data_IF_027449682831
#
_entry.id   IF_027449682831
#
_cell.length_a   1.000
_cell.length_b   1.000
_cell.length_c   1.000
_cell.angle_alpha   90.00
_cell.angle_beta   90.00
_cell.angle_gamma   90.00
#
_symmetry.space_group_name_H-M   'P 1'
#
loop_
_entity.id
_entity.type
_entity.pdbx_description
1 polymer ?
#
# COMPACT_ATOMS: atom_id res chain seq x y z
N UNK A 1 -13.51 -18.00 25.74
CA UNK A 1 -12.38 -16.83 26.05
C UNK A 1 -12.74 -15.04 25.09
N UNK A 2 -13.28 -14.40 25.78
CA UNK A 2 -14.08 -13.58 25.53
C UNK A 2 -13.34 -12.27 24.97
N UNK A 3 -13.41 -12.07 23.80
CA UNK A 3 -12.92 -11.45 23.10
C UNK A 3 -12.89 -9.58 23.71
N UNK A 4 -11.88 -8.65 24.19
CA UNK A 4 -12.33 -7.46 24.62
C UNK A 4 -13.18 -6.63 23.27
N UNK A 5 -13.54 -5.76 23.81
CA UNK A 5 -13.96 -4.46 22.60
C UNK A 5 -13.02 -3.92 22.30
N UNK A 6 -12.13 -3.86 22.22
CA UNK A 6 -10.91 -2.84 21.97
C UNK A 6 -10.31 -3.77 20.60
N UNK A 7 -9.95 -5.12 20.64
CA UNK A 7 -9.49 -6.12 20.37
C UNK A 7 -10.57 -6.61 19.07
N UNK A 8 -11.71 -6.37 19.08
CA UNK A 8 -12.64 -7.00 18.10
C UNK A 8 -12.78 -5.28 17.24
N UNK A 9 -12.35 -4.47 17.88
CA UNK A 9 -12.66 -3.16 16.98
C UNK A 9 -11.24 -3.05 16.45
N UNK A 10 -10.36 -3.52 16.44
CA UNK A 10 -8.86 -3.82 15.62
C UNK A 10 -8.67 -4.48 14.74
N UNK A 11 -9.67 -5.77 15.07
CA UNK A 11 -10.07 -6.57 13.75
C UNK A 11 -10.78 -5.92 12.44
N UNK A 12 -11.43 -5.15 12.93
CA UNK A 12 -12.66 -4.54 12.07
C UNK A 12 -11.62 -3.03 11.37
N UNK A 13 -10.83 -2.59 11.69
CA UNK A 13 -10.19 -1.80 11.42
C UNK A 13 -8.99 -2.31 10.36
N UNK A 14 -8.57 -3.05 10.35
CA UNK A 14 -7.37 -4.25 9.59
C UNK A 14 -8.48 -4.61 8.30
N UNK A 15 -9.49 -4.84 8.76
CA UNK A 15 -10.54 -5.33 7.46
C UNK A 15 -10.67 -4.23 6.38
N UNK A 16 -11.12 -3.19 6.91
CA UNK A 16 -11.27 -1.55 6.57
C UNK A 16 -10.14 -1.31 5.80
N UNK A 17 -9.08 -1.56 6.10
CA UNK A 17 -7.77 -0.85 5.80
C UNK A 17 -7.39 -1.78 4.57
N UNK A 18 -7.81 -3.15 4.91
CA UNK A 18 -7.43 -3.98 3.56
C UNK A 18 -8.32 -3.90 2.80
N UNK A 19 -9.41 -3.48 2.83
CA UNK A 19 -10.76 -3.43 1.53
C UNK A 19 -10.24 -2.28 0.73
N UNK A 20 -9.77 -0.54 1.68
CA UNK A 20 -9.50 0.29 1.29
C UNK A 20 -8.08 0.03 0.17
N UNK A 21 -7.35 -0.64 0.52
CA UNK A 21 -6.24 -1.09 -0.27
C UNK A 21 -6.42 -1.82 -1.53
N UNK A 22 -7.01 -2.72 -1.56
CA UNK A 22 -7.75 -3.52 -2.77
C UNK A 22 -8.63 -2.61 -3.44
N UNK A 23 -9.34 -1.69 -3.04
CA UNK A 23 -10.19 -0.58 -3.69
C UNK A 23 -9.39 0.30 -4.37
N UNK A 24 -8.22 1.02 -3.93
CA UNK A 24 -7.76 1.97 -4.31
C UNK A 24 -6.65 1.19 -5.48
N UNK A 25 -6.31 0.00 -4.92
CA UNK A 25 -4.83 -0.48 -6.08
C UNK A 25 -6.49 -0.84 -7.56
N UNK A 26 -7.25 -0.99 -6.96
CA UNK A 26 -8.01 -1.65 -8.70
C UNK A 26 -8.61 0.00 -9.59
N UNK A 27 -8.49 0.54 -8.50
CA UNK A 27 -9.32 2.33 -8.86
C UNK A 27 -7.86 2.90 -9.76
N UNK A 28 -6.93 2.33 -9.32
CA UNK A 28 -5.81 3.32 -10.45
C UNK A 28 -5.18 2.47 -11.43
N UNK A 29 -5.69 0.96 -11.27
CA UNK A 29 -5.04 0.36 -12.56
C UNK A 29 -5.83 0.93 -14.05
N UNK A 30 -6.62 1.62 -13.87
CA UNK A 30 -7.17 2.14 -15.28
C UNK A 30 -6.28 3.25 -15.79
N UNK A 31 -5.98 3.90 -14.60
CA UNK A 31 -5.34 5.31 -14.85
C UNK A 31 -4.19 5.04 -14.87
N UNK A 32 -3.21 4.43 -14.71
CA UNK A 32 -2.21 3.74 -15.09
C UNK A 32 -1.97 3.04 -16.71
N UNK A 33 -3.27 2.24 -16.94
CA UNK A 33 -3.15 1.89 -18.30
C UNK A 33 -3.00 2.74 -19.69
N UNK A 34 -4.35 3.97 -18.81
CA UNK A 34 -4.26 5.03 -19.98
C UNK A 34 -3.24 5.63 -19.97
N UNK A 35 -2.49 6.22 -18.72
CA UNK A 35 -1.18 6.52 -18.95
C UNK A 35 -0.24 6.14 -19.94
N UNK A 36 -0.36 4.88 -19.35
CA UNK A 36 1.27 4.13 -19.84
C UNK A 36 0.94 3.10 -20.27
N UNK A 37 -0.17 2.81 -21.38
CA UNK A 37 -0.91 1.34 -21.99
C UNK A 37 0.72 0.44 -21.83
N UNK A 38 0.12 -0.89 -21.61
CA UNK A 38 1.16 -1.59 -21.49
C UNK A 38 1.77 -1.97 -22.45
N UNK A 39 2.64 -2.56 -23.61
CA UNK A 39 3.06 -2.81 -24.59
C UNK A 39 3.53 -4.37 -25.33
N UNK A 40 3.16 -5.39 -24.06
CA UNK A 40 3.16 -6.51 -23.79
C UNK A 40 2.72 -7.35 -22.43
N UNK A 41 2.11 -8.66 -22.82
CA UNK A 41 1.83 -9.74 -21.88
C UNK A 41 2.10 -9.32 -21.02
N UNK A 42 3.64 -9.47 -20.97
CA UNK A 42 4.47 -9.59 -19.76
C UNK A 42 4.46 -8.31 -18.69
N UNK A 43 4.56 -7.32 -20.14
CA UNK A 43 4.18 -5.75 -18.75
C UNK A 43 2.79 -5.38 -18.01
N UNK A 44 1.86 -6.10 -18.88
CA UNK A 44 0.07 -6.02 -18.10
C UNK A 44 0.49 -7.01 -17.19
N UNK A 45 0.94 -8.63 -17.17
CA UNK A 45 1.21 -9.00 -15.95
C UNK A 45 2.18 -8.75 -14.75
N UNK A 46 3.21 -8.19 -15.06
CA UNK A 46 4.16 -6.99 -14.09
C UNK A 46 3.07 -5.54 -13.62
N UNK A 47 2.44 -5.32 -14.12
CA UNK A 47 1.49 -4.22 -13.27
C UNK A 47 0.75 -4.67 -12.20
N UNK A 48 -0.17 -5.88 -12.97
CA UNK A 48 -1.00 -6.44 -12.34
C UNK A 48 -0.76 -7.04 -11.09
N UNK A 49 0.51 -7.49 -11.33
CA UNK A 49 1.25 -8.41 -9.69
C UNK A 49 1.43 -7.18 -9.00
N UNK A 50 2.45 -6.15 -9.23
CA UNK A 50 2.83 -4.55 -8.39
C UNK A 50 1.21 -3.62 -8.10
N UNK A 51 1.06 -3.74 -9.04
CA UNK A 51 -0.23 -2.76 -8.67
C UNK A 51 -1.30 -2.95 -8.26
N UNK A 52 -1.26 -4.47 -8.10
CA UNK A 52 -3.15 -5.02 -7.54
C UNK A 52 -2.55 -6.40 -6.62
N UNK A 53 -1.86 -7.23 -7.18
CA UNK A 53 -2.23 -8.60 -6.72
C UNK A 53 -1.00 -8.60 -5.32
N UNK A 54 0.25 -8.41 -5.08
CA UNK A 54 0.99 -8.14 -3.96
C UNK A 54 -0.02 -6.95 -2.77
N UNK A 55 0.47 -6.20 -3.70
CA UNK A 55 -0.40 -4.83 -1.98
C UNK A 55 -1.80 -5.30 -1.48
N UNK A 56 -2.76 -6.31 -2.40
CA UNK A 56 -4.26 -7.14 -1.96
C UNK A 56 -3.40 -7.89 -0.89
N UNK A 57 -2.73 -8.90 -1.53
CA UNK A 57 -2.22 -10.33 -0.73
C UNK A 57 -1.55 -9.81 0.78
N UNK A 58 -0.65 -8.75 0.57
CA UNK A 58 -0.25 -8.36 1.79
C UNK A 58 -1.75 -7.73 2.56
N UNK A 59 -2.32 -6.93 2.55
CA UNK A 59 -2.99 -6.08 3.33
C UNK A 59 -4.67 -7.36 3.96
N UNK A 60 -4.61 -8.36 2.79
CA UNK A 60 -5.73 -9.43 3.16
C UNK A 60 -4.35 -10.30 4.34
N UNK A 61 -3.56 -10.57 4.46
CA UNK A 61 -3.21 -11.54 5.00
C UNK A 61 -2.83 -10.77 6.22
N UNK A 62 -2.44 -9.05 6.23
CA UNK A 62 -2.46 -8.71 7.40
C UNK A 62 -3.87 -8.76 8.32
N UNK A 63 -4.98 -8.51 7.52
CA UNK A 63 -6.08 -8.33 8.30
C UNK A 63 -6.35 -9.77 8.77
N UNK A 64 -6.24 -10.60 8.11
CA UNK A 64 -6.15 -11.95 8.70
C UNK A 64 -4.99 -12.38 10.54
N UNK A 65 -3.85 -11.91 10.24
CA UNK A 65 -3.32 -11.76 11.14
C UNK A 65 -3.83 -11.10 12.50
N UNK A 66 -4.14 -9.57 12.22
CA UNK A 66 -4.57 -9.12 13.19
C UNK A 66 -5.74 -9.10 13.74
N UNK A 67 -6.76 -10.23 12.86
CA UNK A 67 -8.09 -10.51 12.91
C UNK A 67 -8.29 -11.78 14.40
N UNK A 68 -6.98 -12.37 14.56
CA UNK A 68 -6.86 -13.72 15.02
C UNK A 68 -5.61 -12.85 16.03
N UNK A 69 -5.40 -12.20 16.05
CA UNK A 69 -4.30 -11.77 17.23
C UNK A 69 -3.77 -10.06 16.80
N UNK A 70 -4.85 -9.18 17.50
CA UNK A 70 -4.56 -7.89 17.30
C UNK A 70 -3.37 -7.16 17.35
N UNK A 71 -3.05 -7.76 18.61
CA UNK A 71 -1.51 -7.16 18.59
C UNK A 71 -0.48 -7.19 18.22
N UNK A 72 -0.52 -8.45 17.37
CA UNK A 72 0.38 -8.42 16.35
C UNK A 72 0.97 -7.82 15.22
N UNK A 73 2.77 -7.30 15.61
CA UNK A 73 3.05 -6.22 15.19
C UNK A 73 3.45 -6.35 13.23
N UNK A 74 3.88 -7.57 13.41
CA UNK A 74 3.93 -8.33 11.82
C UNK A 74 2.72 -8.06 10.87
N UNK A 75 1.34 -8.49 11.28
CA UNK A 75 0.23 -7.92 10.91
C UNK A 75 0.01 -6.42 10.48
N UNK A 76 0.35 -5.86 11.69
CA UNK A 76 0.40 -4.03 11.02
C UNK A 76 1.40 -3.65 10.19
N UNK A 77 2.60 -4.62 9.88
CA UNK A 77 3.92 -4.15 9.35
C UNK A 77 3.71 -4.40 7.78
N UNK A 78 2.50 -5.94 7.60
CA UNK A 78 2.62 -6.03 6.44
C UNK A 78 0.98 -5.32 5.95
N UNK A 79 0.29 -4.84 6.66
CA UNK A 79 -0.42 -3.76 6.67
C UNK A 79 -0.51 -2.47 5.79
N UNK A 80 0.79 -1.72 6.38
CA UNK A 80 1.56 -0.26 6.46
C UNK A 80 2.10 -1.10 5.18
N UNK A 81 3.01 -2.00 4.52
CA UNK A 81 3.49 -2.13 3.57
C UNK A 81 2.12 -2.14 1.82
N UNK A 82 1.27 -2.76 2.17
CA UNK A 82 0.20 -2.43 1.41
C UNK A 82 -0.31 -1.32 0.80
N UNK A 83 -0.35 -0.13 2.30
CA UNK A 83 -1.07 0.72 2.51
C UNK A 83 0.20 1.73 1.45
N UNK A 84 1.42 1.40 1.94
CA UNK A 84 2.75 2.09 1.09
C UNK A 84 2.54 2.25 -0.35
N UNK A 85 2.17 0.77 -0.73
CA UNK A 85 2.33 0.19 -2.02
C UNK A 85 1.32 0.72 -3.15
N UNK A 86 -0.04 1.90 -2.65
CA UNK A 86 -1.09 2.17 -3.33
C UNK A 86 -1.14 3.82 -3.16
N UNK A 87 0.24 4.73 -2.60
CA UNK A 87 -0.17 5.85 -2.95
C UNK A 87 1.05 6.35 -3.81
N UNK A 88 0.05 7.20 -4.59
CA UNK A 88 0.85 7.28 -5.56
C UNK A 88 2.14 8.55 -5.50
N UNK A 89 2.77 8.03 -4.92
CA UNK A 89 4.06 8.79 -4.61
C UNK A 89 4.67 9.62 -5.49
N UNK A 90 5.30 8.94 -6.87
CA UNK A 90 5.37 9.69 -8.65
C UNK A 90 4.77 10.85 -7.96
N UNK A 91 3.11 10.99 -8.57
CA UNK A 91 2.52 11.56 -8.94
C UNK A 91 2.40 12.66 -7.64
N UNK A 92 2.21 12.47 -6.49
CA UNK A 92 2.57 13.61 -5.56
C UNK A 92 3.73 14.59 -5.88
N UNK A 93 5.30 13.90 -5.87
CA UNK A 93 6.42 14.12 -6.09
C UNK A 93 6.79 15.22 -6.99
N UNK A 94 6.11 14.29 -8.45
CA UNK A 94 6.01 15.57 -9.58
C UNK A 94 5.49 16.78 -9.21
N UNK A 95 4.51 16.87 -8.29
CA UNK A 95 3.39 17.98 -8.59
C UNK A 95 4.07 19.14 -7.54
N UNK A 96 4.97 18.71 -6.73
CA UNK A 96 5.76 19.95 -5.86
C UNK A 96 6.90 20.39 -6.40
N UNK A 97 6.36 21.58 -6.86
CA UNK A 97 7.27 23.09 -6.82
C UNK A 97 8.87 22.63 -6.13
N UNK A 98 10.07 22.84 -6.86
CA UNK A 98 10.88 22.56 -6.23
C UNK A 98 11.22 22.49 -4.73
N UNK A 99 12.42 21.88 -3.89
CA UNK A 99 11.68 21.78 -2.50
C UNK A 99 12.75 22.61 -1.70
N UNK A 100 12.96 23.58 -1.36
CA UNK A 100 13.34 24.39 -0.30
C UNK A 100 12.90 24.26 1.09
N UNK A 101 11.81 23.61 1.57
CA UNK A 101 11.44 22.71 2.53
C UNK A 101 11.03 22.07 2.21
N UNK A 102 10.94 20.36 2.27
CA UNK A 102 10.06 19.25 2.23
C UNK A 102 9.65 19.14 3.80
N UNK A 103 7.93 19.10 3.75
CA UNK A 103 7.34 18.84 5.41
C UNK A 103 7.91 17.67 5.90
N UNK A 104 8.05 17.08 6.91
CA UNK A 104 8.10 15.88 7.67
C UNK A 104 7.23 14.46 6.35
N UNK A 105 5.90 14.79 6.58
CA UNK A 105 5.26 13.96 5.85
C UNK A 105 5.84 13.63 4.13
N UNK A 106 6.45 14.83 3.43
CA UNK A 106 6.93 14.79 2.26
C UNK A 106 8.07 13.69 2.21
N UNK A 107 9.00 14.26 3.58
CA UNK A 107 10.59 13.70 3.48
C UNK A 107 10.11 12.32 3.32
N UNK A 108 9.00 11.34 4.42
CA UNK A 108 8.70 9.85 4.69
C UNK A 108 8.36 9.34 3.30
N UNK A 109 7.60 10.11 2.23
CA UNK A 109 6.97 9.51 1.40
C UNK A 109 8.00 9.69 0.39
N UNK A 110 8.94 10.53 0.41
CA UNK A 110 9.97 10.24 -0.78
C UNK A 110 11.37 9.10 -0.39
N UNK A 111 11.52 8.69 0.97
CA UNK A 111 12.16 7.95 1.21
C UNK A 111 11.82 6.54 0.73
N UNK A 112 10.42 6.33 1.36
CA UNK A 112 9.20 5.36 0.96
C UNK A 112 9.74 4.59 -0.33
N UNK A 113 9.31 5.82 -1.27
CA UNK A 113 9.37 6.04 -2.85
C UNK A 113 10.70 5.42 -3.45
N UNK A 114 11.79 5.77 -2.62
CA UNK A 114 13.15 5.80 -3.31
C UNK A 114 13.92 4.64 -2.06
N UNK A 115 13.10 3.76 -1.51
CA UNK A 115 13.49 2.36 -0.59
C UNK A 115 13.91 1.34 -1.77
N UNK A 116 15.36 1.49 -2.35
CA UNK A 116 16.04 0.59 -2.61
C UNK A 116 16.77 -0.17 -2.14
N UNK A 117 16.43 -1.32 -1.79
CA UNK A 117 18.11 -2.14 -1.35
C UNK A 117 18.87 -2.41 -1.76
N UNK A 118 19.27 -2.21 -3.22
CA UNK A 118 19.91 -2.66 -4.04
C UNK A 118 20.95 -0.88 -4.41
N UNK A 119 22.11 -0.63 -4.23
CA UNK A 119 22.95 0.38 -4.66
C UNK A 119 22.52 0.65 -6.29
N UNK A 120 22.15 1.49 -6.68
CA UNK A 120 22.39 1.90 -8.35
C UNK A 120 24.09 2.58 -8.28
#
# INVERSE_FOLDING_TARGET
MSISKRESWFGRLAWVLALLVVVVALGQLPLTVQQNPPVSLGAWASDLAWGVAIPSLYAVLAALIINRQPGNRVGWLMLLVGLAAIIPTATILGTIPEPSTFTPGIWLLAAVDNWSWVPL
#
